data_IF_874696745134
#
_entry.id   IF_874696745134
#
_cell.length_a   1.000
_cell.length_b   1.000
_cell.length_c   1.000
_cell.angle_alpha   90.00
_cell.angle_beta   90.00
_cell.angle_gamma   90.00
#
_symmetry.space_group_name_H-M   'P 1'
#
loop_
_entity.id
_entity.type
_entity.pdbx_description
1 polymer ?
#
# COMPACT_ATOMS: atom_id res chain seq x y z
N UNK A 1 -8.22 -13.73 18.66
CA UNK A 1 -8.08 -12.80 19.25
C UNK A 1 -9.23 -11.48 19.05
N UNK A 2 -9.76 -10.59 20.54
CA UNK A 2 -10.86 -10.02 20.17
C UNK A 2 -10.43 -8.62 19.67
N UNK A 3 -11.73 -7.98 19.25
CA UNK A 3 -11.32 -6.68 18.05
C UNK A 3 -11.14 -6.18 18.91
N UNK A 4 -10.48 -5.06 19.56
CA UNK A 4 -10.60 -4.07 20.95
C UNK A 4 -11.44 -2.85 20.34
N UNK A 5 -11.46 -2.71 18.76
CA UNK A 5 -12.29 -1.78 18.69
C UNK A 5 -13.65 -1.97 18.43
N UNK A 6 -14.31 -3.15 18.40
CA UNK A 6 -15.59 -3.47 18.56
C UNK A 6 -16.06 -3.76 20.12
N UNK A 7 -15.49 -3.73 21.11
CA UNK A 7 -15.82 -3.29 22.48
C UNK A 7 -16.24 -2.21 22.76
N UNK A 8 -17.73 -2.15 22.71
CA UNK A 8 -18.11 -1.18 23.16
C UNK A 8 -18.05 -0.34 23.93
N UNK A 9 -17.60 0.99 23.94
CA UNK A 9 -17.37 1.84 25.33
C UNK A 9 -18.05 3.04 25.44
N UNK A 10 -18.67 3.31 26.69
CA UNK A 10 -19.30 4.15 27.23
C UNK A 10 -18.55 5.73 26.87
N UNK A 11 -18.67 6.89 25.65
CA UNK A 11 -17.81 7.98 25.52
C UNK A 11 -18.40 9.18 25.65
N UNK A 12 -19.31 9.15 26.98
CA UNK A 12 -20.24 10.47 27.56
C UNK A 12 -19.20 10.42 29.12
N UNK A 13 -18.64 9.71 29.47
CA UNK A 13 -18.30 9.74 30.96
C UNK A 13 -16.60 9.23 30.51
N UNK A 14 -15.65 10.04 31.94
CA UNK A 14 -14.04 9.39 31.69
C UNK A 14 -14.50 8.19 32.63
N UNK A 15 -13.52 6.83 32.61
CA UNK A 15 -13.86 6.12 33.05
C UNK A 15 -12.21 5.88 33.53
N UNK A 16 -12.20 4.56 35.07
CA UNK A 16 -10.96 4.21 35.55
C UNK A 16 -10.47 3.14 34.27
N UNK A 17 -9.28 3.30 33.78
CA UNK A 17 -8.90 2.15 33.33
C UNK A 17 -8.50 1.32 34.21
N UNK A 18 -8.35 -0.03 34.35
CA UNK A 18 -7.67 -1.29 35.23
C UNK A 18 -8.65 -2.25 34.97
N UNK A 19 -7.22 -3.63 34.85
CA UNK A 19 -7.27 -4.65 34.32
C UNK A 19 -8.29 -5.49 35.01
N UNK A 20 -8.72 -5.35 35.83
CA UNK A 20 -9.80 -6.10 36.54
C UNK A 20 -11.44 -5.19 35.69
N UNK A 21 -11.66 -4.13 35.82
CA UNK A 21 -12.68 -3.81 35.40
C UNK A 21 -12.83 -4.00 33.89
N UNK A 22 -11.95 -3.98 33.08
CA UNK A 22 -11.75 -4.52 31.52
C UNK A 22 -11.83 -6.06 30.93
N UNK A 23 -11.39 -6.99 32.60
CA UNK A 23 -11.28 -8.34 32.15
C UNK A 23 -12.95 -8.35 32.70
N UNK A 24 -13.57 -8.22 34.23
CA UNK A 24 -15.36 -8.45 33.94
C UNK A 24 -16.18 -7.89 32.65
N UNK A 25 -15.69 -6.78 32.25
CA UNK A 25 -16.45 -6.97 31.08
C UNK A 25 -16.20 -7.37 29.49
N UNK A 26 -14.77 -8.12 29.34
CA UNK A 26 -15.08 -9.03 28.42
C UNK A 26 -15.70 -10.41 28.78
N UNK A 27 -15.39 -10.63 30.42
CA UNK A 27 -16.27 -11.55 30.43
C UNK A 27 -18.02 -11.78 30.12
N UNK A 28 -18.41 -10.81 30.85
CA UNK A 28 -19.78 -10.13 30.45
C UNK A 28 -20.36 -10.39 29.09
N UNK A 29 -19.27 -9.83 28.43
CA UNK A 29 -19.50 -9.78 26.62
C UNK A 29 -19.39 -11.56 26.47
N UNK A 30 -18.47 -12.19 26.88
CA UNK A 30 -18.40 -13.91 26.31
C UNK A 30 -19.64 -14.24 26.32
N UNK A 31 -20.28 -13.94 27.96
CA UNK A 31 -21.26 -14.92 28.22
C UNK A 31 -22.64 -14.42 27.64
N UNK A 32 -23.12 -13.11 26.87
CA UNK A 32 -24.13 -12.97 26.16
C UNK A 32 -23.49 -13.38 24.75
N UNK A 33 -22.14 -13.51 24.02
CA UNK A 33 -21.91 -14.15 22.89
C UNK A 33 -22.50 -15.69 23.18
N UNK A 34 -22.05 -16.04 24.45
CA UNK A 34 -22.34 -17.39 23.97
C UNK A 34 -23.81 -17.88 24.16
N UNK A 35 -24.72 -16.60 24.97
CA UNK A 35 -25.85 -17.00 24.59
C UNK A 35 -26.71 -16.57 23.75
N UNK A 36 -26.05 -16.28 22.66
CA UNK A 36 -26.36 -15.82 21.43
C UNK A 36 -26.19 -14.93 20.73
N UNK A 37 -25.90 -13.76 21.59
CA UNK A 37 -25.82 -12.35 20.75
C UNK A 37 -24.69 -12.18 19.85
N UNK A 38 -24.33 -12.85 19.01
CA UNK A 38 -23.03 -13.01 18.22
C UNK A 38 -22.51 -11.40 17.66
N UNK A 39 -22.94 -10.90 18.15
CA UNK A 39 -22.42 -9.37 17.61
C UNK A 39 -22.14 -8.50 18.53
N UNK A 40 -21.89 -8.82 20.15
CA UNK A 40 -21.45 -8.29 20.79
C UNK A 40 -20.19 -7.48 20.55
N UNK A 41 -19.45 -8.47 19.67
CA UNK A 41 -18.23 -8.02 19.49
C UNK A 41 -17.55 -8.35 18.27
N UNK A 42 -16.33 -8.46 17.72
CA UNK A 42 -15.58 -8.88 16.56
C UNK A 42 -14.87 -10.03 16.73
N UNK A 43 -14.93 -10.90 16.42
CA UNK A 43 -13.47 -11.80 16.46
C UNK A 43 -12.32 -11.70 15.31
N UNK A 44 -11.17 -11.14 15.68
CA UNK A 44 -9.84 -10.63 14.54
C UNK A 44 -9.68 -12.51 14.23
N UNK A 45 -9.90 -13.07 12.63
CA UNK A 45 -9.54 -14.32 12.24
C UNK A 45 -8.07 -14.02 11.99
N UNK A 46 -6.94 -15.00 12.47
CA UNK A 46 -5.64 -14.65 12.02
C UNK A 46 -5.77 -14.99 11.05
N UNK A 47 -5.03 -14.53 9.72
CA UNK A 47 -4.84 -14.90 8.43
C UNK A 47 -3.97 -15.48 8.60
N UNK A 48 -4.06 -16.94 7.51
CA UNK A 48 -2.99 -18.36 7.15
C UNK A 48 -2.45 -17.93 6.69
N UNK A 49 -1.23 -18.62 6.13
CA UNK A 49 0.25 -17.96 5.91
C UNK A 49 -0.07 -17.95 4.35
N UNK A 50 -0.91 -18.82 4.00
CA UNK A 50 -1.31 -18.83 2.49
C UNK A 50 -1.94 -17.42 2.15
N UNK A 51 -2.81 -16.36 3.05
CA UNK A 51 -3.93 -15.45 3.02
C UNK A 51 -2.69 -14.33 3.55
N UNK A 52 -1.61 -14.39 3.79
CA UNK A 52 -0.63 -13.35 4.40
C UNK A 52 0.55 -13.29 2.70
N UNK A 53 0.69 -14.51 2.54
CA UNK A 53 1.28 -14.48 1.42
C UNK A 53 0.89 -13.83 -0.06
N UNK A 54 -0.65 -14.31 0.02
CA UNK A 54 -1.49 -13.30 -1.27
C UNK A 54 -1.05 -12.13 -0.83
N UNK A 55 -0.73 -11.66 0.25
CA UNK A 55 -0.96 -9.78 0.66
C UNK A 55 0.74 -9.42 0.18
N UNK A 56 1.75 -10.39 0.42
CA UNK A 56 3.10 -9.37 -0.27
C UNK A 56 3.14 -8.84 -1.36
N UNK A 57 2.56 -9.33 -2.60
CA UNK A 57 2.63 -8.50 -3.53
C UNK A 57 2.31 -7.50 -3.78
N UNK A 58 0.71 -7.16 -2.93
CA UNK A 58 0.12 -5.79 -3.00
C UNK A 58 1.15 -5.11 -2.07
N UNK A 59 1.61 -5.31 -0.93
CA UNK A 59 3.03 -4.71 -0.15
C UNK A 59 3.95 -4.04 -1.02
N UNK A 60 4.31 -5.30 -1.56
CA UNK A 60 5.42 -5.00 -2.19
C UNK A 60 5.25 -3.85 -3.82
N UNK A 61 4.36 -4.03 -4.15
CA UNK A 61 3.83 -2.49 -5.34
C UNK A 61 3.52 -1.43 -4.21
N UNK A 62 3.17 -1.45 -3.40
CA UNK A 62 2.88 -0.15 -2.55
C UNK A 62 4.41 0.26 -2.19
N UNK A 63 5.28 -0.34 -1.46
CA UNK A 63 7.09 -0.20 -1.22
C UNK A 63 7.40 0.32 -2.68
N UNK A 64 7.36 -0.26 -3.73
CA UNK A 64 7.81 0.01 -4.90
C UNK A 64 7.49 1.22 -5.75
N UNK A 65 6.03 1.56 -5.64
CA UNK A 65 5.52 2.72 -5.94
C UNK A 65 6.28 4.34 -4.79
N UNK A 66 6.59 4.12 -3.39
CA UNK A 66 7.37 5.02 -2.99
C UNK A 66 8.91 4.84 -3.07
N UNK A 67 9.33 3.97 -3.59
CA UNK A 67 11.07 4.29 -4.38
C UNK A 67 10.50 4.68 -5.49
N UNK A 68 10.14 4.11 -6.46
CA UNK A 68 9.55 5.00 -7.79
C UNK A 68 9.61 6.41 -7.46
N UNK A 69 8.23 7.19 -6.62
CA UNK A 69 8.63 8.17 -6.13
C UNK A 69 9.84 9.21 -5.61
N UNK A 70 10.42 8.22 -4.87
CA UNK A 70 11.77 8.91 -4.21
C UNK A 70 12.84 9.23 -4.73
N UNK A 71 12.92 8.15 -6.16
CA UNK A 71 14.32 8.63 -7.27
C UNK A 71 13.78 9.23 -7.70
N UNK A 72 12.52 9.79 -8.39
CA UNK A 72 12.07 10.91 -9.09
C UNK A 72 12.45 12.19 -8.58
N UNK A 73 11.91 12.50 -7.10
CA UNK A 73 12.11 13.32 -6.60
C UNK A 73 13.54 13.81 -6.43
N UNK A 74 13.92 12.57 -5.98
CA UNK A 74 15.66 13.33 -5.91
C UNK A 74 16.40 13.49 -6.89
N UNK A 75 16.08 12.95 -7.82
CA UNK A 75 16.67 13.48 -9.36
C UNK A 75 16.27 14.73 -9.57
N UNK A 76 15.05 15.18 -9.15
CA UNK A 76 14.33 16.26 -9.82
C UNK A 76 14.93 17.73 -8.81
N UNK A 77 14.98 17.34 -7.65
CA UNK A 77 15.12 17.81 -6.69
C UNK A 77 17.09 18.28 -6.91
N UNK A 78 17.71 17.46 -7.35
CA UNK A 78 18.91 17.46 -7.77
C UNK A 78 19.51 18.45 -8.98
N UNK A 79 18.48 18.23 -9.52
CA UNK A 79 18.57 19.35 -11.15
C UNK A 79 18.28 20.46 -11.15
N UNK A 80 17.36 20.58 -10.54
CA UNK A 80 16.71 22.20 -9.72
C UNK A 80 17.75 22.85 -9.40
N UNK A 81 18.52 22.61 -8.56
CA UNK A 81 19.79 23.46 -8.02
C UNK A 81 20.64 23.84 -9.05
N UNK A 82 20.51 22.86 -10.34
CA UNK A 82 21.52 23.46 -11.19
C UNK A 82 20.67 24.29 -12.15
N UNK A 83 19.84 24.76 -12.01
CA UNK A 83 18.30 25.19 -12.61
C UNK A 83 18.07 24.68 -13.94
N UNK A 84 17.69 23.32 -13.99
CA UNK A 84 17.34 22.22 -14.79
C UNK A 84 16.25 21.89 -14.07
N UNK A 85 15.10 21.97 -15.36
CA UNK A 85 13.27 21.50 -14.84
C UNK A 85 13.30 20.41 -16.03
N UNK A 86 13.31 19.02 -15.87
CA UNK A 86 12.91 18.73 -16.78
C UNK A 86 11.29 18.27 -16.38
N UNK A 87 10.39 17.77 -17.74
CA UNK A 87 8.71 17.84 -17.50
C UNK A 87 8.39 16.48 -16.85
N UNK A 88 9.26 15.38 -16.84
CA UNK A 88 9.64 14.41 -16.49
C UNK A 88 10.23 13.15 -16.81
N UNK A 89 10.90 13.35 -15.43
CA UNK A 89 11.97 12.16 -15.18
C UNK A 89 12.00 10.80 -15.03
N UNK A 90 12.15 10.07 -15.82
CA UNK A 90 12.16 9.28 -16.98
C UNK A 90 11.08 8.48 -17.42
N UNK A 91 10.70 9.39 -18.25
CA UNK A 91 9.26 9.34 -18.89
C UNK A 91 10.03 9.13 -20.38
N UNK A 92 9.21 9.26 -21.26
CA UNK A 92 9.41 8.88 -22.85
C UNK A 92 10.74 9.40 -22.99
N UNK A 93 10.77 10.71 -22.97
CA UNK A 93 11.81 12.22 -23.77
C UNK A 93 12.79 12.17 -22.79
N UNK A 94 12.89 11.65 -21.35
CA UNK A 94 14.02 11.52 -20.19
C UNK A 94 15.53 11.17 -21.04
N UNK A 95 15.94 10.09 -21.88
CA UNK A 95 16.80 9.75 -22.24
C UNK A 95 17.46 10.82 -23.50
N UNK A 96 16.41 11.58 -24.25
CA UNK A 96 17.13 12.53 -24.85
C UNK A 96 17.44 13.95 -24.18
N UNK A 97 16.23 14.60 -23.45
CA UNK A 97 16.60 15.41 -23.07
C UNK A 97 17.66 15.37 -21.88
N UNK A 98 18.02 13.96 -21.15
CA UNK A 98 18.94 14.05 -20.50
C UNK A 98 20.49 14.28 -21.17
N UNK A 99 20.64 13.25 -22.64
CA UNK A 99 21.89 13.61 -23.25
C UNK A 99 22.09 14.95 -23.72
N UNK A 100 21.23 16.05 -23.59
CA UNK A 100 21.11 17.21 -24.15
C UNK A 100 21.64 18.39 -22.99
N UNK A 101 21.22 17.59 -21.57
CA UNK A 101 22.05 18.28 -20.72
C UNK A 101 22.82 18.10 -19.49
N UNK A 102 23.01 16.55 -19.75
CA UNK A 102 23.83 16.10 -18.56
C UNK A 102 25.33 16.58 -18.18
N UNK A 103 25.80 17.46 -19.61
CA UNK A 103 27.24 18.33 -19.71
C UNK A 103 27.01 19.43 -18.89
N UNK A 104 25.68 20.06 -18.01
CA UNK A 104 25.50 21.67 -17.45
C UNK A 104 25.94 20.92 -15.63
N UNK A 105 25.87 19.48 -15.31
CA UNK A 105 26.35 19.28 -14.20
C UNK A 105 27.20 19.07 -14.14
N UNK A 106 28.06 19.28 -12.26
CA UNK A 106 29.03 18.94 -12.34
C UNK A 106 29.63 17.00 -11.93
N UNK A 107 30.72 16.23 -13.14
CA UNK A 107 30.63 15.06 -13.17
C UNK A 107 30.37 13.92 -12.39
N UNK A 108 30.37 14.11 -10.82
CA UNK A 108 30.60 13.61 -9.39
C UNK A 108 28.54 13.36 -9.63
N UNK A 109 28.28 14.67 -9.50
CA UNK A 109 26.30 14.57 -9.23
C UNK A 109 26.16 13.95 -10.71
N UNK A 110 26.62 14.15 -12.00
CA UNK A 110 26.03 13.56 -12.55
C UNK A 110 25.70 11.79 -12.77
N UNK A 111 27.05 11.27 -11.82
CA UNK A 111 27.27 10.14 -11.84
C UNK A 111 25.87 9.79 -11.06
N UNK A 112 25.69 10.72 -9.70
CA UNK A 112 25.15 10.26 -8.73
C UNK A 112 23.46 10.37 -9.17
N UNK A 113 23.01 11.42 -10.44
CA UNK A 113 21.65 10.86 -11.05
C UNK A 113 21.66 10.02 -11.67
N UNK A 114 22.81 9.70 -12.72
CA UNK A 114 22.24 8.44 -13.64
C UNK A 114 22.34 7.04 -12.53
N UNK A 115 22.80 6.97 -11.27
CA UNK A 115 23.01 5.63 -10.59
C UNK A 115 21.12 5.73 -10.11
N UNK A 116 20.88 7.17 -9.47
CA UNK A 116 19.44 7.34 -9.11
C UNK A 116 18.74 6.62 -10.46
N UNK A 117 18.61 7.47 -11.81
CA UNK A 117 18.35 7.15 -12.46
C UNK A 117 17.83 5.41 -12.73
N UNK A 118 18.93 4.40 -12.79
CA UNK A 118 19.19 3.08 -12.97
C UNK A 118 18.18 2.77 -11.95
N UNK A 119 18.55 3.02 -10.79
CA UNK A 119 17.61 2.19 -9.76
C UNK A 119 15.58 2.98 -10.14
N UNK A 120 15.28 4.04 -10.19
CA UNK A 120 14.04 4.52 -10.55
C UNK A 120 13.87 3.39 -11.89
N UNK A 121 14.44 3.25 -13.40
CA UNK A 121 14.31 1.94 -14.19
C UNK A 121 13.83 0.61 -13.97
N UNK A 122 14.41 0.12 -12.80
CA UNK A 122 14.71 -0.71 -11.89
C UNK A 122 13.28 -1.03 -11.34
N UNK A 123 13.12 -0.57 -10.60
CA UNK A 123 11.64 -0.27 -9.92
C UNK A 123 10.26 0.16 -10.70
N UNK A 124 10.68 1.03 -11.84
CA UNK A 124 9.25 0.47 -12.78
C UNK A 124 9.00 -0.76 -13.72
N UNK A 125 10.75 -0.89 -13.98
CA UNK A 125 10.04 -2.24 -14.82
C UNK A 125 9.74 -3.26 -13.71
N UNK A 126 9.99 -3.61 -12.69
CA UNK A 126 9.46 -4.76 -11.58
C UNK A 126 7.72 -3.79 -10.87
N UNK A 127 7.51 -2.68 -10.96
CA UNK A 127 6.56 -2.50 -11.17
C UNK A 127 5.21 -3.02 -12.37
N UNK A 128 5.90 -2.67 -13.11
CA UNK A 128 5.36 -3.36 -14.94
C UNK A 128 4.75 -4.79 -14.81
N UNK A 129 5.81 -5.45 -14.25
CA UNK A 129 5.87 -6.86 -14.48
C UNK A 129 4.71 -7.33 -13.18
N UNK A 130 4.68 -6.62 -12.34
CA UNK A 130 3.68 -7.38 -11.03
C UNK A 130 2.43 -6.85 -11.15
N UNK A 131 2.31 -5.59 -12.09
CA UNK A 131 0.86 -4.64 -12.24
C UNK A 131 0.12 -5.58 -13.89
N UNK A 132 1.40 -6.80 -14.47
CA UNK A 132 1.21 -7.46 -15.42
C UNK A 132 0.51 -8.20 -15.01
N UNK A 133 1.34 -9.62 -14.32
CA UNK A 133 1.21 -10.41 -13.24
C UNK A 133 -0.72 -10.56 -12.93
N UNK A 134 -0.61 -9.31 -11.79
CA UNK A 134 -1.80 -8.74 -11.12
C UNK A 134 -3.43 -8.93 -12.51
N UNK A 135 -2.89 -8.47 -13.93
CA UNK A 135 -3.92 -8.16 -14.74
C UNK A 135 -4.50 -9.14 -15.24
N UNK A 136 -3.37 -10.60 -15.21
CA UNK A 136 -3.50 -11.39 -15.94
C UNK A 136 -4.28 -12.28 -14.98
N UNK A 137 -4.04 -12.12 -13.97
CA UNK A 137 -4.96 -12.96 -12.57
C UNK A 137 -6.30 -12.34 -12.17
N UNK A 138 -6.35 -11.36 -12.62
CA UNK A 138 -7.84 -11.02 -12.34
C UNK A 138 -8.82 -11.69 -13.69
N UNK A 139 -7.74 -11.46 -14.98
CA UNK A 139 -8.39 -12.14 -16.36
C UNK A 139 -8.88 -13.13 -16.31
N UNK A 140 -8.32 -14.44 -15.46
CA UNK A 140 -8.06 -15.50 -15.52
C UNK A 140 -9.40 -15.76 -14.49
N UNK A 141 -10.13 -15.00 -13.43
CA UNK A 141 -11.18 -14.80 -12.80
C UNK A 141 -10.09 -15.68 -11.07
N UNK A 142 -9.04 -15.62 -11.12
CA UNK A 142 -8.54 -15.65 -9.65
C UNK A 142 -9.13 -15.04 -8.38
N UNK A 143 -9.26 -13.63 -8.88
CA UNK A 143 -9.91 -12.69 -7.97
C UNK A 143 -11.10 -11.96 -8.30
N UNK A 144 -12.77 -12.86 -8.35
CA UNK A 144 -14.16 -12.39 -8.49
C UNK A 144 -14.23 -10.94 -7.54
N UNK A 145 -13.94 -11.08 -6.55
CA UNK A 145 -14.00 -9.48 -5.27
C UNK A 145 -13.58 -8.32 -5.80
N UNK A 146 -12.14 -8.49 -5.95
CA UNK A 146 -11.24 -8.02 -6.76
C UNK A 146 -12.29 -7.05 -8.36
N UNK A 147 -12.20 -8.34 -9.27
CA UNK A 147 -12.98 -7.66 -10.60
C UNK A 147 -14.56 -6.81 -10.74
N UNK A 148 -15.05 -7.51 -8.95
CA UNK A 148 -16.83 -7.03 -8.69
C UNK A 148 -16.14 -5.64 -8.32
N UNK A 149 -15.35 -5.10 -7.26
CA UNK A 149 -15.31 -3.78 -7.04
C UNK A 149 -14.64 -2.76 -8.04
N UNK A 150 -14.12 -3.24 -8.91
CA UNK A 150 -13.33 -2.58 -9.34
C UNK A 150 -14.13 -2.00 -10.61
N UNK A 151 -15.50 -2.53 -10.70
CA UNK A 151 -16.92 -1.96 -11.52
C UNK A 151 -17.19 -0.86 -11.07
N UNK A 152 -17.20 -0.80 -9.52
CA UNK A 152 -17.60 0.49 -8.66
C UNK A 152 -17.26 1.72 -9.01
N UNK A 153 -18.02 3.14 -8.84
CA UNK A 153 -18.11 3.74 -9.52
C UNK A 153 -16.63 4.32 -8.60
N UNK A 154 -15.65 5.48 -8.52
CA UNK A 154 -14.60 5.79 -8.33
C UNK A 154 -13.59 4.46 -7.47
N UNK A 155 -14.04 2.95 -7.65
CA UNK A 155 -13.31 2.18 -7.44
C UNK A 155 -12.53 1.78 -8.72
N UNK A 156 -10.56 2.09 -8.75
CA UNK A 156 -10.60 1.18 -10.01
C UNK A 156 -9.50 0.50 -9.30
N UNK A 157 -8.90 -0.52 -9.82
CA UNK A 157 -8.09 -1.40 -10.17
C UNK A 157 -7.19 -2.00 -8.61
N UNK A 158 -6.38 -0.56 -8.39
CA UNK A 158 -5.77 -0.64 -7.56
C UNK A 158 -6.61 -0.43 -5.84
N UNK A 159 -7.37 0.39 -5.68
CA UNK A 159 -8.26 0.49 -4.71
C UNK A 159 -8.62 -1.07 -4.33
N UNK A 160 -9.56 -1.88 -5.41
CA UNK A 160 -10.20 -2.88 -5.57
C UNK A 160 -9.41 -4.26 -4.86
N UNK A 161 -7.91 -4.20 -5.32
CA UNK A 161 -6.96 -4.58 -4.42
C UNK A 161 -6.85 -4.39 -3.10
N UNK A 162 -7.10 -3.05 -2.54
CA UNK A 162 -6.50 -3.03 -1.24
C UNK A 162 -7.83 -3.54 -0.43
N UNK A 163 -8.84 -3.44 -0.91
CA UNK A 163 -10.22 -3.63 -0.44
C UNK A 163 -10.14 -5.41 -0.07
N UNK A 164 -10.03 -6.02 -0.92
CA UNK A 164 -10.03 -7.19 -1.29
C UNK A 164 -9.05 -8.14 -0.26
N UNK A 165 -7.94 -7.24 -0.84
CA UNK A 165 -6.29 -7.94 0.48
C UNK A 165 -6.39 -8.25 1.80
N UNK A 166 -6.71 -6.63 2.00
CA UNK A 166 -6.78 -6.01 3.58
C UNK A 166 -8.26 -5.56 4.58
N UNK A 167 -9.09 -6.02 3.89
CA UNK A 167 -10.50 -5.14 4.54
C UNK A 167 -10.92 -6.54 4.42
N UNK A 168 -11.49 -7.42 3.03
CA UNK A 168 -12.24 -8.80 3.24
C UNK A 168 -11.89 -9.66 2.74
N UNK A 169 -10.17 -10.00 3.17
CA UNK A 169 -9.49 -11.46 2.86
C UNK A 169 -9.13 -11.60 3.87
#
# INVERSE_FOLDING_TARGET
MVDSSSIEVNRRAKRAKTDRLDADKLMALLLRYHRGERRVWSVVREPTAQEEDARRTHREIGRLMHERIAHTNRISSLLVLHNLRPGRVGGRTWDAWWKDHCMQVPPLLRGEIEREYARLMLTKQQLNALELERSHAVAEGAHPVVAQLAKLRAIGPRGAWILDKELFG
#
